data_IF_683048548946
#
_entry.id   IF_683048548946
#
_cell.length_a   1.000
_cell.length_b   1.000
_cell.length_c   1.000
_cell.angle_alpha   90.00
_cell.angle_beta   90.00
_cell.angle_gamma   90.00
#
_symmetry.space_group_name_H-M   'P 1'
#
loop_
_entity.id
_entity.type
_entity.pdbx_description
1 polymer ?
#
# COMPACT_ATOMS: atom_id res chain seq x y z
N UNK A 1 -13.08 17.65 -13.76
CA UNK A 1 -13.05 19.43 -14.38
C UNK A 1 -11.38 19.90 -13.61
N UNK A 2 -11.60 19.83 -12.37
CA UNK A 2 -10.29 20.60 -11.79
C UNK A 2 -8.96 19.92 -11.84
N UNK A 3 -9.50 18.43 -11.66
CA UNK A 3 -8.38 17.22 -12.09
C UNK A 3 -7.78 17.83 -13.57
N UNK A 4 -9.13 17.83 -14.26
CA UNK A 4 -8.37 17.86 -15.66
C UNK A 4 -7.51 18.83 -16.18
N UNK A 5 -7.35 20.20 -15.66
CA UNK A 5 -6.99 21.44 -15.51
C UNK A 5 -5.45 21.45 -15.34
N UNK A 6 -5.57 20.31 -13.93
CA UNK A 6 -3.81 19.91 -13.92
C UNK A 6 -3.40 18.88 -14.43
N UNK A 7 -4.08 18.11 -14.68
CA UNK A 7 -2.96 16.60 -15.18
C UNK A 7 -2.75 16.90 -16.49
N UNK A 8 -4.06 17.48 -17.75
CA UNK A 8 -4.41 17.43 -19.32
C UNK A 8 -4.11 18.93 -19.68
N UNK A 9 -4.33 19.81 -18.80
CA UNK A 9 -3.88 21.16 -19.65
C UNK A 9 -2.74 21.55 -18.67
N UNK A 10 -2.22 21.20 -17.91
CA UNK A 10 -1.28 21.61 -17.43
C UNK A 10 -0.87 23.09 -16.05
N UNK A 11 -1.87 23.51 -16.17
CA UNK A 11 -1.96 24.72 -15.44
C UNK A 11 -2.36 24.58 -14.19
N UNK A 12 -1.58 25.82 -13.61
CA UNK A 12 -0.97 25.82 -12.15
C UNK A 12 -2.79 26.74 -11.59
N UNK A 13 -2.43 26.59 -9.75
CA UNK A 13 -3.54 26.49 -8.87
C UNK A 13 -4.05 28.26 -9.31
N UNK A 14 -3.05 29.01 -9.26
CA UNK A 14 -3.18 30.36 -9.62
C UNK A 14 -3.71 31.04 -10.99
N UNK A 15 -3.85 30.28 -12.15
CA UNK A 15 -4.14 30.79 -13.22
C UNK A 15 -5.96 29.76 -13.56
N UNK A 16 -6.09 28.83 -12.65
CA UNK A 16 -7.43 28.07 -12.71
C UNK A 16 -8.02 28.82 -11.74
N UNK A 17 -7.63 29.67 -10.53
CA UNK A 17 -8.40 30.67 -9.43
C UNK A 17 -8.48 31.67 -10.65
N UNK A 18 -7.81 32.66 -11.29
CA UNK A 18 -8.25 33.68 -11.93
C UNK A 18 -9.09 33.63 -13.07
N UNK A 19 -8.74 32.83 -14.06
CA UNK A 19 -9.01 32.53 -15.16
C UNK A 19 -10.43 31.16 -15.74
N UNK A 20 -10.63 30.53 -14.69
CA UNK A 20 -11.45 29.56 -14.56
C UNK A 20 -12.64 29.31 -13.77
N UNK A 21 -13.50 30.56 -12.50
CA UNK A 21 -13.76 30.68 -11.44
C UNK A 21 -15.04 29.88 -11.94
N UNK A 22 -15.61 30.25 -13.00
CA UNK A 22 -17.02 29.20 -13.70
C UNK A 22 -16.79 27.82 -12.89
N UNK A 23 -15.58 27.48 -13.58
CA UNK A 23 -16.15 26.11 -12.59
C UNK A 23 -15.72 25.98 -11.21
N UNK A 24 -15.54 27.16 -10.60
CA UNK A 24 -14.99 26.79 -8.78
C UNK A 24 -16.70 27.22 -8.25
N UNK A 25 -17.54 27.81 -8.97
CA UNK A 25 -18.73 28.35 -8.50
C UNK A 25 -19.90 27.08 -8.73
N UNK A 26 -20.65 27.30 -6.88
CA UNK A 26 -21.88 26.83 -7.98
C UNK A 26 -23.50 27.38 -7.33
N UNK A 27 -23.99 27.74 -8.83
CA UNK A 27 -24.85 28.51 -8.60
C UNK A 27 -26.36 27.54 -9.12
N UNK A 28 -27.37 28.04 -7.78
CA UNK A 28 -28.57 27.93 -7.73
C UNK A 28 -29.41 28.85 -7.97
N UNK A 29 -30.85 28.90 -8.79
CA UNK A 29 -31.91 29.71 -8.99
C UNK A 29 -32.83 29.05 -7.89
N UNK A 30 -33.29 30.44 -7.12
CA UNK A 30 -33.84 30.37 -6.01
C UNK A 30 -34.92 30.81 -6.41
N UNK A 31 -36.52 30.39 -6.15
CA UNK A 31 -37.66 31.43 -6.49
C UNK A 31 -38.20 32.12 -5.21
N UNK A 32 -37.92 33.38 -5.29
CA UNK A 32 -37.95 34.66 -4.38
C UNK A 32 -39.69 34.25 -4.08
N UNK A 33 -40.15 34.50 -2.91
CA UNK A 33 -41.19 34.76 -2.14
C UNK A 33 -41.94 35.84 -2.87
N UNK A 34 -43.07 35.78 -3.35
CA UNK A 34 -43.57 36.94 -3.98
C UNK A 34 -44.44 38.38 -3.20
N UNK A 35 -44.04 38.50 -1.60
CA UNK A 35 -43.78 39.42 -1.23
C UNK A 35 -43.13 40.08 -0.96
N UNK A 36 -41.86 40.30 -1.27
CA UNK A 36 -41.19 41.22 -1.10
C UNK A 36 -40.99 42.16 -2.35
N UNK A 37 -41.41 42.09 -3.31
CA UNK A 37 -41.34 43.26 -4.66
C UNK A 37 -41.95 42.58 -5.84
N UNK A 38 -43.23 43.58 -6.13
CA UNK A 38 -44.10 42.15 -7.30
C UNK A 38 -44.02 42.89 -8.57
N UNK A 39 -42.83 43.75 -9.02
CA UNK A 39 -42.04 44.45 -10.04
C UNK A 39 -40.86 43.33 -10.14
N UNK A 40 -40.32 42.74 -9.42
CA UNK A 40 -38.47 42.25 -9.42
C UNK A 40 -38.69 40.85 -9.87
N UNK A 41 -37.69 40.22 -10.60
CA UNK A 41 -37.75 38.81 -11.27
C UNK A 41 -37.62 38.08 -10.25
N UNK A 42 -38.71 37.24 -11.12
CA UNK A 42 -39.35 35.69 -9.79
C UNK A 42 -38.27 34.64 -8.91
N UNK A 43 -37.12 34.88 -9.65
CA UNK A 43 -35.86 34.29 -8.91
C UNK A 43 -34.63 34.85 -8.93
N UNK A 44 -33.99 34.58 -7.56
CA UNK A 44 -32.39 35.12 -7.05
C UNK A 44 -31.30 34.05 -7.44
N UNK A 45 -30.42 34.55 -8.25
CA UNK A 45 -29.19 33.74 -8.49
C UNK A 45 -28.48 33.65 -6.87
N UNK A 46 -28.62 32.19 -6.17
CA UNK A 46 -27.53 32.48 -5.08
C UNK A 46 -25.91 31.55 -5.70
N UNK A 47 -25.16 32.18 -5.95
CA UNK A 47 -23.96 31.80 -5.84
C UNK A 47 -23.58 31.03 -4.80
N UNK A 48 -22.96 29.77 -4.20
CA UNK A 48 -21.98 29.36 -3.22
C UNK A 48 -20.60 29.43 -3.82
N UNK A 49 -19.45 29.42 -3.36
CA UNK A 49 -18.01 29.49 -3.78
C UNK A 49 -17.86 27.54 -3.16
N UNK A 50 -17.57 26.60 -4.31
CA UNK A 50 -17.03 25.68 -3.69
C UNK A 50 -16.35 24.99 -3.65
N UNK A 51 -14.98 25.43 -4.22
CA UNK A 51 -13.86 25.23 -3.84
C UNK A 51 -12.98 26.81 -3.79
N UNK A 52 -12.37 26.87 -2.91
CA UNK A 52 -11.56 28.12 -2.77
C UNK A 52 -9.61 27.57 -3.33
N UNK A 53 -8.81 28.63 -3.16
CA UNK A 53 -7.44 28.40 -3.57
C UNK A 53 -6.41 27.39 -3.05
N UNK A 54 -7.33 27.25 -1.20
CA UNK A 54 -6.35 26.11 -0.85
C UNK A 54 -7.29 25.08 -0.58
N UNK A 55 -8.19 24.65 -1.51
CA UNK A 55 -9.02 23.27 -1.89
C UNK A 55 -8.28 23.14 -3.20
N UNK A 56 -7.69 23.88 -4.16
CA UNK A 56 -7.29 23.71 -5.26
C UNK A 56 -5.76 23.42 -4.89
N UNK A 57 -5.02 23.70 -4.03
CA UNK A 57 -3.91 23.15 -3.73
C UNK A 57 -3.74 21.90 -3.24
N UNK A 58 -4.90 21.90 -2.15
CA UNK A 58 -4.77 20.24 -1.40
C UNK A 58 -5.38 19.29 -2.46
N UNK A 59 -6.32 19.43 -3.39
CA UNK A 59 -5.97 18.98 -4.66
C UNK A 59 -5.01 18.36 -5.25
N UNK A 60 -4.11 19.23 -5.95
CA UNK A 60 -2.50 18.81 -6.47
C UNK A 60 -2.29 18.16 -5.71
N UNK A 61 -1.65 18.69 -4.16
CA UNK A 61 -1.11 17.61 -3.15
C UNK A 61 -1.89 16.13 -2.93
N UNK A 62 -3.09 15.97 -3.25
CA UNK A 62 -3.43 14.92 -3.41
C UNK A 62 -3.07 14.04 -4.21
N UNK A 63 -3.43 14.38 -5.89
CA UNK A 63 -3.09 13.70 -6.52
C UNK A 63 -1.71 13.43 -7.12
N UNK A 64 -0.70 14.33 -6.70
CA UNK A 64 0.64 13.83 -6.16
C UNK A 64 0.62 12.33 -6.10
N UNK A 65 0.30 12.70 -4.08
CA UNK A 65 0.41 11.81 -3.48
C UNK A 65 -0.54 10.27 -4.10
N UNK A 66 -1.15 10.31 -4.71
CA UNK A 66 -2.03 9.19 -5.39
C UNK A 66 -1.54 8.76 -6.55
N UNK A 67 -0.91 9.49 -7.56
CA UNK A 67 0.34 8.82 -8.39
C UNK A 67 1.31 7.91 -8.04
N UNK A 68 1.60 9.25 -6.86
CA UNK A 68 2.94 7.79 -6.11
C UNK A 68 2.72 6.93 -5.36
N UNK A 69 1.50 6.80 -4.86
CA UNK A 69 0.33 5.30 -4.42
C UNK A 69 0.52 4.34 -5.60
N UNK A 70 -0.35 5.14 -6.98
CA UNK A 70 -0.19 3.84 -7.86
C UNK A 70 0.71 3.68 -8.23
N UNK A 71 2.32 4.15 -8.29
CA UNK A 71 3.14 4.15 -9.24
C UNK A 71 4.26 2.69 -8.10
N UNK A 72 4.25 2.95 -6.81
CA UNK A 72 4.39 1.97 -5.78
C UNK A 72 3.57 0.64 -5.69
N UNK A 73 2.35 0.86 -5.78
CA UNK A 73 1.01 -0.50 -6.11
C UNK A 73 1.58 -1.10 -7.25
N UNK A 74 1.76 -0.56 -8.74
CA UNK A 74 1.62 -1.30 -9.98
C UNK A 74 3.40 -2.08 -9.85
N UNK A 75 4.21 -1.18 -9.13
CA UNK A 75 5.83 -1.51 -9.02
C UNK A 75 5.73 -2.64 -7.95
N UNK A 76 5.22 -2.58 -6.97
CA UNK A 76 5.16 -4.35 -6.19
C UNK A 76 4.04 -4.89 -6.59
N UNK A 77 2.58 -5.16 -7.66
CA UNK A 77 2.15 -6.22 -8.50
C UNK A 77 3.18 -6.63 -9.62
N UNK A 78 4.14 -5.96 -10.28
CA UNK A 78 5.19 -6.39 -10.69
C UNK A 78 6.15 -7.30 -10.47
N UNK A 79 6.04 -6.90 -8.65
CA UNK A 79 7.61 -7.79 -7.81
C UNK A 79 7.14 -8.88 -8.16
N UNK A 80 5.70 -9.37 -7.57
CA UNK A 80 4.89 -10.37 -7.02
C UNK A 80 4.82 -11.00 -8.69
N UNK A 81 4.67 -10.56 -9.71
CA UNK A 81 4.69 -11.42 -10.96
C UNK A 81 6.43 -11.57 -11.39
N UNK A 82 7.37 -10.87 -11.35
CA UNK A 82 8.46 -11.60 -11.13
C UNK A 82 8.62 -12.72 -10.69
N UNK A 83 8.14 -12.53 -9.47
CA UNK A 83 8.36 -13.97 -8.06
C UNK A 83 7.86 -14.88 -9.01
N UNK A 84 6.49 -14.97 -9.43
CA UNK A 84 5.68 -16.35 -10.17
C UNK A 84 6.60 -16.84 -11.41
N UNK A 85 7.52 -15.76 -11.49
CA UNK A 85 8.47 -16.68 -12.91
C UNK A 85 9.36 -17.82 -12.07
N UNK A 86 9.86 -18.00 -10.87
CA UNK A 86 10.28 -18.34 -10.07
C UNK A 86 9.83 -19.47 -9.64
N UNK A 87 8.64 -19.59 -9.41
CA UNK A 87 7.78 -20.57 -8.83
C UNK A 87 7.48 -20.27 -7.36
N UNK A 88 7.16 -18.85 -7.35
CA UNK A 88 7.07 -18.30 -5.93
C UNK A 88 5.67 -17.54 -6.02
N UNK A 89 4.39 -18.02 -5.16
CA UNK A 89 3.02 -17.73 -4.71
C UNK A 89 3.22 -17.61 -3.81
N UNK A 90 2.63 -16.01 -3.36
CA UNK A 90 2.30 -16.05 -2.33
C UNK A 90 1.06 -15.20 -2.52
N UNK A 91 0.00 -15.96 -2.20
CA UNK A 91 -1.22 -15.54 -1.51
C UNK A 91 -1.85 -14.41 -0.98
N UNK A 92 -1.40 -14.58 0.37
CA UNK A 92 -1.47 -13.14 1.33
C UNK A 92 -1.24 -12.05 0.60
N UNK A 93 0.17 -11.88 -0.10
CA UNK A 93 0.29 -10.69 -0.73
C UNK A 93 -0.20 -10.41 -1.56
N UNK A 94 -1.00 -10.89 -2.67
CA UNK A 94 -1.38 -10.90 -3.71
C UNK A 94 -3.11 -10.49 -3.37
N UNK A 95 -3.78 -11.01 -2.25
CA UNK A 95 -5.17 -10.45 -1.80
C UNK A 95 -5.17 -9.36 -1.19
N UNK A 96 -3.84 -8.91 -0.35
CA UNK A 96 -3.78 -7.45 0.72
C UNK A 96 -3.29 -6.33 -0.52
N UNK A 97 -2.41 -6.45 -1.77
CA UNK A 97 -2.42 -5.76 -2.57
C UNK A 97 -3.31 -4.70 -2.81
N UNK A 98 -4.30 -5.33 -3.59
CA UNK A 98 -5.46 -4.41 -4.13
C UNK A 98 -6.52 -3.90 -2.87
N UNK A 99 -6.43 -4.26 -1.60
CA UNK A 99 -6.99 -4.05 -0.48
C UNK A 99 -6.05 -2.93 -0.12
N UNK A 100 -4.77 -2.74 0.04
CA UNK A 100 -4.18 -1.56 0.35
C UNK A 100 -4.48 -0.22 0.00
N UNK A 101 -4.98 0.43 1.00
CA UNK A 101 -5.45 1.69 0.92
C UNK A 101 -4.47 3.12 1.30
N UNK A 102 -3.29 3.13 1.65
CA UNK A 102 -2.12 3.60 2.30
C UNK A 102 -0.68 3.73 1.78
N UNK A 103 -0.27 4.62 1.68
CA UNK A 103 1.31 4.41 1.29
C UNK A 103 2.11 3.32 2.41
N UNK A 104 1.88 3.29 3.47
CA UNK A 104 2.50 2.51 4.84
C UNK A 104 1.94 1.50 4.61
N UNK A 105 0.79 0.68 4.20
CA UNK A 105 0.80 -0.37 4.04
C UNK A 105 1.24 -1.27 2.97
N UNK A 106 1.19 -0.42 1.52
CA UNK A 106 2.39 -0.88 0.40
C UNK A 106 3.19 -1.18 0.91
N UNK A 107 4.10 0.22 1.97
CA UNK A 107 5.76 0.15 2.61
C UNK A 107 5.69 -1.64 3.01
N UNK A 108 4.75 -1.59 3.81
CA UNK A 108 4.44 -2.98 4.91
C UNK A 108 4.64 -4.65 3.86
N UNK A 109 4.34 -4.16 2.73
CA UNK A 109 4.08 -5.66 2.02
C UNK A 109 4.95 -5.55 0.85
N UNK A 110 5.86 -4.51 0.53
CA UNK A 110 7.18 -4.45 0.06
C UNK A 110 8.53 -5.13 1.46
N UNK A 111 8.15 -4.43 2.03
CA UNK A 111 9.64 -5.00 3.83
C UNK A 111 9.39 -6.29 3.56
N UNK A 112 7.67 -7.16 3.69
CA UNK A 112 7.64 -8.40 3.77
C UNK A 112 7.87 -9.08 2.83
N UNK A 113 8.10 -8.89 1.30
CA UNK A 113 8.25 -9.71 0.25
C UNK A 113 9.83 -9.57 0.14
N UNK A 114 10.83 -8.05 0.81
CA UNK A 114 12.13 -7.95 0.55
C UNK A 114 12.54 -9.57 2.29
N UNK A 115 11.82 -8.57 3.21
CA UNK A 115 12.12 -10.01 4.24
C UNK A 115 11.62 -11.39 3.75
N UNK A 116 10.88 -12.38 3.13
CA UNK A 116 10.18 -13.41 2.66
C UNK A 116 11.06 -14.02 1.62
N UNK A 117 11.53 -13.29 0.90
CA UNK A 117 11.91 -13.74 -0.81
C UNK A 117 13.45 -12.81 -0.70
N UNK A 118 13.60 -12.13 -0.43
CA UNK A 118 15.22 -10.98 -0.36
C UNK A 118 15.79 -12.02 -0.92
N UNK A 119 16.29 -13.23 -1.01
CA UNK A 119 17.62 -13.93 -2.00
C UNK A 119 16.99 -14.21 -3.26
N UNK A 120 15.84 -14.47 -3.46
CA UNK A 120 15.21 -14.49 -4.89
C UNK A 120 14.93 -13.79 -5.35
N UNK A 121 14.74 -12.35 -5.02
CA UNK A 121 14.62 -11.22 -5.58
C UNK A 121 15.87 -10.15 -6.41
N UNK A 122 16.90 -10.56 -5.46
CA UNK A 122 18.70 -10.29 -5.51
C UNK A 122 18.92 -11.32 -6.75
N UNK A 123 18.65 -12.62 -6.86
CA UNK A 123 19.02 -13.27 -8.00
C UNK A 123 17.73 -12.92 -9.80
N UNK A 124 16.81 -12.48 -9.00
CA UNK A 124 15.79 -12.21 -10.28
C UNK A 124 16.45 -10.94 -10.77
N UNK A 125 16.55 -10.07 -9.47
CA UNK A 125 17.34 -8.90 -10.46
C UNK A 125 18.70 -9.15 -11.22
N UNK A 126 19.69 -9.59 -10.54
CA UNK A 126 20.69 -10.48 -10.74
C UNK A 126 20.74 -10.63 -12.29
N UNK A 127 19.95 -11.97 -12.72
CA UNK A 127 19.49 -12.16 -14.08
C UNK A 127 18.84 -11.25 -15.20
N UNK A 128 18.04 -10.45 -14.75
CA UNK A 128 17.63 -9.52 -15.64
C UNK A 128 18.52 -7.76 -15.64
N UNK A 129 20.26 -8.07 -15.27
CA UNK A 129 21.01 -7.03 -15.28
C UNK A 129 20.74 -5.77 -14.81
N UNK A 130 19.67 -5.64 -13.77
CA UNK A 130 19.40 -4.59 -13.39
C UNK A 130 19.78 -4.62 -11.56
N UNK A 131 21.45 -4.71 -11.62
CA UNK A 131 22.28 -4.90 -10.34
C UNK A 131 22.05 -3.45 -9.59
N UNK A 132 21.50 -2.18 -10.04
CA UNK A 132 21.89 -1.10 -9.35
C UNK A 132 21.08 -0.29 -8.45
N UNK A 133 20.04 -1.27 -8.69
CA UNK A 133 18.77 -0.74 -7.66
C UNK A 133 18.36 -1.58 -6.65
N UNK A 134 18.77 -2.92 -5.96
CA UNK A 134 19.15 -2.99 -4.83
C UNK A 134 20.00 -2.76 -3.74
N UNK A 135 18.98 -1.90 -2.93
CA UNK A 135 19.44 -1.64 -1.39
C UNK A 135 19.97 -2.91 -1.19
N UNK A 136 21.30 -2.58 -0.44
CA UNK A 136 21.85 -3.59 0.09
C UNK A 136 21.16 -3.94 1.56
N UNK A 137 20.20 -4.93 1.72
CA UNK A 137 20.09 -5.11 2.88
C UNK A 137 21.05 -5.06 3.89
N UNK A 138 21.17 -4.47 5.36
CA UNK A 138 21.88 -4.43 6.31
C UNK A 138 22.18 -5.97 6.82
N UNK A 139 23.79 -6.12 7.46
CA UNK A 139 24.15 -7.50 7.93
C UNK A 139 22.68 -8.04 9.08
N UNK A 140 21.71 -8.09 8.90
CA UNK A 140 21.07 -8.82 9.48
C UNK A 140 20.19 -9.36 8.90
N UNK A 141 20.07 -9.38 7.51
CA UNK A 141 19.02 -10.33 6.70
C UNK A 141 19.84 -11.19 6.39
N UNK A 142 21.42 -11.92 6.50
CA UNK A 142 22.20 -12.84 6.49
C UNK A 142 22.09 -13.81 7.76
N UNK A 143 21.81 -13.02 8.76
CA UNK A 143 21.54 -14.15 9.71
C UNK A 143 20.17 -14.43 10.31
N UNK A 144 19.22 -13.98 9.46
CA UNK A 144 18.09 -15.25 9.54
C UNK A 144 17.96 -15.81 8.73
N UNK A 145 18.40 -15.22 7.23
CA UNK A 145 18.77 -16.42 6.17
C UNK A 145 19.38 -17.47 6.26
N UNK A 146 20.39 -17.39 6.76
CA UNK A 146 21.01 -19.01 8.00
C UNK A 146 20.13 -19.51 8.45
N UNK A 147 19.76 -18.70 9.51
CA UNK A 147 18.78 -19.68 10.02
C UNK A 147 17.79 -20.57 9.29
N UNK A 148 16.88 -19.91 8.54
CA UNK A 148 15.98 -20.21 7.87
C UNK A 148 16.33 -21.66 6.82
N UNK A 149 17.75 -22.04 6.30
CA UNK A 149 18.31 -22.49 5.68
C UNK A 149 19.28 -23.89 6.63
N UNK A 150 19.17 -23.15 7.97
CA UNK A 150 19.73 -23.83 9.09
C UNK A 150 18.78 -25.03 9.94
N UNK A 151 19.48 -26.05 10.59
CA UNK A 151 18.00 -26.91 11.13
C UNK A 151 17.75 -25.99 12.44
N UNK A 152 17.96 -25.05 13.07
CA UNK A 152 17.57 -24.11 13.98
C UNK A 152 16.09 -23.90 13.20
N UNK A 153 15.91 -23.39 12.07
CA UNK A 153 14.20 -23.35 11.45
C UNK A 153 13.20 -24.03 11.85
N UNK A 154 13.63 -25.59 12.14
CA UNK A 154 13.00 -26.88 12.77
C UNK A 154 12.49 -26.36 14.23
N UNK A 155 13.24 -25.83 14.86
CA UNK A 155 12.24 -25.21 16.23
C UNK A 155 10.89 -24.41 16.07
N UNK A 156 11.45 -23.61 15.23
CA UNK A 156 9.58 -22.20 14.65
C UNK A 156 8.82 -23.27 14.04
N UNK A 157 9.21 -24.67 13.36
CA UNK A 157 8.16 -25.16 12.61
C UNK A 157 7.52 -26.24 13.80
N UNK A 158 7.90 -26.42 14.72
CA UNK A 158 7.58 -27.35 16.07
C UNK A 158 6.59 -27.11 16.72
N UNK A 159 6.11 -25.38 16.71
CA UNK A 159 5.67 -24.41 17.67
C UNK A 159 4.07 -24.74 17.19
N UNK A 160 3.75 -25.15 15.68
CA UNK A 160 2.88 -25.70 15.42
C UNK A 160 1.43 -24.90 15.03
N UNK A 161 2.17 -23.39 14.73
CA UNK A 161 1.15 -21.78 14.24
C UNK A 161 2.62 -21.05 13.24
N UNK A 162 1.78 -20.70 12.24
CA UNK A 162 2.48 -19.82 11.44
C UNK A 162 2.35 -18.35 12.26
N UNK A 163 3.18 -17.74 11.52
CA UNK A 163 3.14 -16.68 12.08
C UNK A 163 1.51 -15.71 10.89
N UNK A 164 0.93 -16.06 10.04
CA UNK A 164 0.28 -15.70 9.71
C UNK A 164 -0.98 -16.47 9.87
N UNK A 165 -1.17 -17.60 10.42
CA UNK A 165 -2.19 -17.90 11.23
C UNK A 165 -2.47 -17.34 12.29
N UNK A 166 -0.93 -16.47 13.16
CA UNK A 166 -1.37 -16.30 14.28
C UNK A 166 -1.79 -14.73 14.07
N UNK A 167 -1.81 -14.30 12.70
CA UNK A 167 -2.82 -13.00 12.57
C UNK A 167 -3.83 -13.18 12.47
N UNK A 168 -4.16 -13.92 11.48
CA UNK A 168 -5.41 -14.59 11.48
C UNK A 168 -6.23 -14.77 12.78
N UNK A 169 -6.14 -15.42 13.27
CA UNK A 169 -6.31 -15.35 14.95
C UNK A 169 -6.55 -14.18 15.45
N UNK A 170 -5.75 -13.10 15.78
CA UNK A 170 -5.83 -12.20 15.92
C UNK A 170 -7.08 -11.03 15.95
N UNK A 171 -6.91 -11.54 14.29
CA UNK A 171 -7.94 -10.48 13.90
C UNK A 171 -9.67 -11.48 13.71
N UNK A 172 -9.25 -12.04 14.22
CA UNK A 172 -10.52 -13.07 14.18
C UNK A 172 -11.34 -13.88 12.66
N UNK A 173 -10.40 -13.48 11.72
CA UNK A 173 -10.64 -13.73 10.54
C UNK A 173 -10.57 -15.41 9.85
N UNK A 174 -11.88 -16.09 9.76
CA UNK A 174 -11.77 -17.91 9.76
C UNK A 174 -11.48 -18.40 10.70
N UNK A 175 -11.33 -19.99 10.53
CA UNK A 175 -11.55 -20.43 11.89
C UNK A 175 -10.05 -20.37 12.52
N UNK A 176 -10.27 -20.03 13.93
CA UNK A 176 -9.44 -20.28 14.76
C UNK A 176 -8.65 -21.69 14.52
N UNK A 177 -7.00 -21.15 14.77
CA UNK A 177 -6.04 -22.33 15.01
C UNK A 177 -5.45 -22.29 15.71
N UNK A 178 -5.25 -23.56 16.78
CA UNK A 178 -4.69 -23.72 18.10
C UNK A 178 -3.10 -24.03 17.67
N UNK A 179 -2.20 -24.05 18.12
CA UNK A 179 -0.51 -24.09 18.09
C UNK A 179 -0.95 -25.61 18.35
N UNK A 180 -0.27 -26.74 17.42
CA UNK A 180 0.10 -27.94 17.98
C UNK A 180 1.61 -28.32 17.66
N UNK A 181 1.65 -28.41 19.88
CA UNK A 181 3.25 -28.31 20.31
C UNK A 181 3.79 -29.97 19.65
N UNK A 182 4.89 -29.61 19.50
CA UNK A 182 5.62 -30.92 19.60
C UNK A 182 5.84 -31.55 21.09
N UNK A 183 5.68 -33.03 20.81
CA UNK A 183 5.82 -34.28 21.96
C UNK A 183 7.23 -33.81 23.03
N UNK A 184 8.52 -33.67 22.01
CA UNK A 184 9.53 -33.18 22.72
C UNK A 184 9.25 -31.69 23.96
N UNK A 185 9.92 -31.82 25.08
CA UNK A 185 9.91 -30.30 25.27
C UNK A 185 11.33 -29.46 24.95
N UNK A 186 10.49 -28.44 24.72
CA UNK A 186 11.46 -27.26 23.85
C UNK A 186 12.80 -27.23 24.48
N UNK A 187 13.39 -27.80 25.44
CA UNK A 187 15.24 -27.31 25.75
C UNK A 187 15.43 -28.91 24.65
N UNK A 188 14.89 -29.82 24.85
CA UNK A 188 15.63 -31.59 24.61
C UNK A 188 15.33 -31.22 22.97
N UNK A 189 14.16 -30.98 22.36
CA UNK A 189 14.42 -30.43 21.34
C UNK A 189 15.25 -29.15 20.14
N UNK A 190 15.66 -28.38 21.15
CA UNK A 190 16.59 -27.07 20.59
C UNK A 190 17.92 -28.43 20.82
N UNK A 191 18.76 -28.78 21.73
CA UNK A 191 19.58 -29.34 21.78
C UNK A 191 19.88 -30.22 20.78
N UNK A 192 18.91 -31.32 19.95
CA UNK A 192 18.45 -32.35 19.09
C UNK A 192 19.13 -31.26 17.45
N UNK A 193 18.56 -29.73 17.54
CA UNK A 193 18.20 -29.43 16.50
C UNK A 193 20.22 -28.44 16.35
N UNK A 194 20.97 -28.55 17.33
CA UNK A 194 22.42 -27.92 16.82
C UNK A 194 23.15 -28.61 15.66
N UNK A 195 23.98 -27.37 15.22
CA UNK A 195 24.48 -27.72 13.84
C UNK A 195 26.01 -26.80 14.08
N UNK A 196 26.62 -27.84 13.84
CA UNK A 196 28.78 -27.67 13.90
C UNK A 196 28.90 -26.00 12.75
N UNK A 197 27.66 -26.13 11.95
CA UNK A 197 28.19 -24.49 10.91
C UNK A 197 27.66 -23.63 11.26
N UNK A 198 28.03 -22.91 12.26
CA UNK A 198 27.88 -21.45 13.04
C UNK A 198 29.05 -21.13 13.09
#
# INVERSE_FOLDING_TARGET
KVLEFFIVDEVEVPYVFQHRKDYLLHSKKIRRSTRDDPDGPDYTIQSDKLLNQDDLWRILELDVKFRSFVEKRNSLEKTVESLKTVDVEDHMVTEMIPEAVTMEELQDLQDYLQFQYGPRLKDLAAMSGNVSQTKRPGSKSSLLDRVRNGKAYYFVKAYGISADQLAKNAVRQGKKVAPDDDEQYPIDLADSLIDDNF
#
